data_IF_353607975688
#
_entry.id   IF_353607975688
#
_cell.length_a   1.000
_cell.length_b   1.000
_cell.length_c   1.000
_cell.angle_alpha   90.00
_cell.angle_beta   90.00
_cell.angle_gamma   90.00
#
_symmetry.space_group_name_H-M   'P 1'
#
loop_
_entity.id
_entity.type
_entity.pdbx_description
1 polymer ?
#
# COMPACT_ATOMS: atom_id res chain seq x y z
N UNK A 1 -12.48 29.43 21.00
CA UNK A 1 -12.98 28.86 20.11
C UNK A 1 -12.45 29.63 18.27
N UNK A 2 -12.00 31.01 18.57
CA UNK A 2 -11.81 31.78 17.67
C UNK A 2 -11.03 31.63 16.54
N UNK A 3 -9.81 30.75 17.22
CA UNK A 3 -8.62 30.97 15.91
C UNK A 3 -8.48 29.41 15.49
N UNK A 4 -9.08 28.28 15.90
CA UNK A 4 -9.53 27.29 14.99
C UNK A 4 -10.42 27.17 13.91
N UNK A 5 -11.73 27.71 14.78
CA UNK A 5 -12.35 28.29 13.36
C UNK A 5 -12.21 29.45 12.57
N UNK A 6 -11.05 30.35 12.08
CA UNK A 6 -10.87 30.87 11.86
C UNK A 6 -9.60 30.19 10.63
N UNK A 7 -8.59 29.35 11.53
CA UNK A 7 -7.63 28.38 10.57
C UNK A 7 -9.10 27.12 9.43
N UNK A 8 -9.92 26.65 10.40
CA UNK A 8 -10.68 26.07 9.52
C UNK A 8 -11.09 26.68 8.31
N UNK A 9 -11.37 27.99 8.44
CA UNK A 9 -11.95 28.78 6.71
C UNK A 9 -10.91 28.73 6.35
N UNK A 10 -9.59 28.49 6.38
CA UNK A 10 -8.28 28.65 5.14
C UNK A 10 -7.95 27.22 4.93
N UNK A 11 -7.95 26.56 5.76
CA UNK A 11 -7.42 24.98 5.56
C UNK A 11 -8.17 23.65 6.04
N UNK A 12 -8.22 22.78 5.51
CA UNK A 12 -8.94 21.36 5.78
C UNK A 12 -8.94 20.80 7.36
N UNK A 13 -9.64 20.32 7.87
CA UNK A 13 -9.56 20.01 9.31
C UNK A 13 -8.35 19.06 9.53
N UNK A 14 -8.13 18.32 9.10
CA UNK A 14 -6.43 17.73 8.92
C UNK A 14 -5.39 18.44 9.10
N UNK A 15 -5.25 19.58 8.15
CA UNK A 15 -4.18 20.71 8.17
C UNK A 15 -4.29 21.44 10.06
N UNK A 16 -5.59 21.66 10.23
CA UNK A 16 -5.26 22.25 11.51
C UNK A 16 -5.25 21.11 12.69
N UNK A 17 -5.70 19.94 12.53
CA UNK A 17 -5.01 18.97 13.45
C UNK A 17 -3.65 18.59 13.12
N UNK A 18 -3.37 18.38 12.23
CA UNK A 18 -1.39 18.55 12.37
C UNK A 18 -0.48 19.75 12.85
N UNK A 19 -1.32 20.76 12.64
CA UNK A 19 -0.73 22.45 13.24
C UNK A 19 -1.07 22.04 14.83
N UNK A 20 -1.82 21.61 15.15
CA UNK A 20 -2.32 21.45 16.63
C UNK A 20 -0.95 20.32 17.07
N UNK A 21 -0.75 18.98 16.47
CA UNK A 21 0.10 17.98 17.62
C UNK A 21 1.32 18.84 17.57
N UNK A 22 2.23 19.57 16.84
CA UNK A 22 3.62 19.94 17.31
C UNK A 22 2.91 21.01 18.46
N UNK A 23 2.01 21.82 18.32
CA UNK A 23 1.58 23.03 18.98
C UNK A 23 1.30 22.55 20.61
N UNK A 24 0.38 21.44 20.52
CA UNK A 24 0.65 20.63 22.08
C UNK A 24 1.54 19.59 22.55
N UNK A 25 2.49 19.80 21.85
CA UNK A 25 3.76 19.07 22.20
C UNK A 25 4.81 20.18 23.02
N UNK A 26 4.76 21.02 22.97
CA UNK A 26 5.18 22.30 23.26
C UNK A 26 5.04 22.56 24.31
N UNK A 27 3.70 22.81 24.57
CA UNK A 27 2.98 23.20 25.91
C UNK A 27 2.99 22.08 26.59
N UNK A 28 2.78 20.84 26.72
CA UNK A 28 2.90 19.61 27.16
C UNK A 28 4.53 19.34 28.28
N UNK A 29 5.59 19.85 26.87
CA UNK A 29 6.81 20.03 27.97
C UNK A 29 6.99 21.37 28.40
N UNK A 30 6.26 22.18 28.42
CA UNK A 30 6.46 23.58 29.26
C UNK A 30 5.46 23.53 30.93
N UNK A 31 4.49 22.12 30.48
CA UNK A 31 3.99 22.37 31.78
C UNK A 31 4.54 20.98 32.36
N UNK A 32 5.49 19.99 31.90
CA UNK A 32 6.22 19.62 32.17
C UNK A 32 7.72 19.93 33.22
N UNK A 33 8.09 21.04 32.71
CA UNK A 33 9.59 22.03 32.97
C UNK A 33 8.64 22.92 33.94
N UNK A 34 7.56 22.82 34.74
CA UNK A 34 6.77 23.93 35.17
C UNK A 34 6.98 25.46 34.82
N UNK A 35 7.06 25.39 33.52
CA UNK A 35 7.07 26.78 33.33
C UNK A 35 5.68 27.19 33.09
N UNK A 36 4.72 27.09 32.98
CA UNK A 36 2.93 27.58 33.12
C UNK A 36 2.48 26.04 33.53
N UNK A 37 1.76 26.78 34.41
CA UNK A 37 0.47 26.05 35.24
C UNK A 37 -0.75 25.67 34.44
N UNK A 38 -0.83 26.03 33.43
CA UNK A 38 -2.12 24.88 32.41
C UNK A 38 -1.46 25.44 30.91
N UNK A 39 -1.88 24.19 30.16
CA UNK A 39 -1.79 24.03 28.89
C UNK A 39 -2.78 24.85 28.23
N UNK A 40 -2.44 26.27 27.32
CA UNK A 40 -3.48 26.98 27.20
C UNK A 40 -4.38 25.86 25.67
N UNK A 41 -3.94 24.78 25.52
CA UNK A 41 -4.32 23.89 24.30
C UNK A 41 -5.29 23.18 25.24
N UNK A 42 -5.16 22.60 26.17
CA UNK A 42 -6.13 22.09 26.57
C UNK A 42 -7.63 21.36 25.89
N UNK A 43 -8.36 23.12 26.00
CA UNK A 43 -9.82 22.92 25.78
C UNK A 43 -9.84 23.11 24.56
N UNK A 44 -8.45 22.95 23.49
CA UNK A 44 -9.02 22.94 21.85
C UNK A 44 -8.79 21.40 21.56
N UNK A 45 -10.63 21.28 20.92
CA UNK A 45 -10.57 20.04 20.37
C UNK A 45 -10.39 20.09 18.62
N UNK A 46 -10.01 19.01 18.83
CA UNK A 46 -9.63 18.48 17.65
C UNK A 46 -10.97 18.30 16.34
N UNK A 47 -11.31 18.90 15.21
CA UNK A 47 -11.96 19.06 14.52
C UNK A 47 -11.91 17.55 13.65
N UNK A 48 -13.45 17.29 13.26
CA UNK A 48 -14.12 15.84 12.89
C UNK A 48 -13.64 16.31 11.55
N UNK A 49 -13.02 15.35 10.50
CA UNK A 49 -12.45 15.27 9.60
C UNK A 49 -12.38 13.89 9.15
N UNK A 50 -13.21 13.54 7.83
CA UNK A 50 -13.48 12.69 7.45
C UNK A 50 -12.35 12.50 6.24
N UNK A 51 -11.13 11.17 6.84
CA UNK A 51 -10.46 10.62 5.41
C UNK A 51 -11.41 10.53 4.59
N UNK A 52 -10.93 10.82 3.30
CA UNK A 52 -11.19 10.52 2.05
C UNK A 52 -11.05 9.16 1.81
N UNK A 53 -11.41 8.34 1.02
CA UNK A 53 -12.11 6.95 0.87
C UNK A 53 -11.12 6.54 -0.06
N UNK A 54 -10.06 5.22 0.03
CA UNK A 54 -8.87 4.92 -0.75
C UNK A 54 -9.67 4.91 -2.34
N UNK A 55 -9.19 5.23 -3.40
CA UNK A 55 -9.11 4.78 -4.97
C UNK A 55 -8.08 4.67 -5.67
N UNK A 56 -7.97 3.29 -5.00
CA UNK A 56 -7.15 2.54 -5.81
C UNK A 56 -7.31 2.56 -7.43
N UNK A 57 -5.76 2.27 -8.34
CA UNK A 57 -6.60 1.96 -9.91
C UNK A 57 -6.69 0.66 -10.16
N UNK A 58 -7.03 0.66 -11.37
CA UNK A 58 -7.08 -0.87 -11.82
C UNK A 58 -6.28 -1.12 -12.67
N UNK A 59 -6.38 -2.31 -12.77
CA UNK A 59 -4.91 -3.19 -13.36
C UNK A 59 -4.80 -2.46 -15.03
N UNK A 60 -5.77 -2.43 -15.42
CA UNK A 60 -5.54 -1.61 -16.73
C UNK A 60 -5.02 -0.16 -17.02
N UNK A 61 -5.86 0.52 -15.89
CA UNK A 61 -5.16 1.94 -15.46
C UNK A 61 -3.66 1.73 -15.45
N UNK A 62 -3.28 0.70 -14.10
CA UNK A 62 -1.66 0.20 -14.10
C UNK A 62 -0.89 0.16 -15.55
N UNK A 63 -1.58 -0.75 -16.48
CA UNK A 63 -0.48 -1.22 -17.11
C UNK A 63 -0.41 -0.18 -18.26
N UNK A 64 -1.72 0.76 -18.21
CA UNK A 64 -1.61 1.84 -19.31
C UNK A 64 -0.92 2.96 -18.61
N UNK A 65 -0.61 3.43 -17.33
CA UNK A 65 0.51 4.45 -16.63
C UNK A 65 1.42 3.92 -16.70
N UNK A 66 1.89 2.48 -16.48
CA UNK A 66 3.26 2.01 -17.26
C UNK A 66 3.93 1.99 -18.70
N UNK A 67 2.67 1.67 -19.61
CA UNK A 67 3.18 1.71 -20.77
C UNK A 67 3.36 3.11 -21.06
N UNK A 68 2.40 4.10 -21.38
CA UNK A 68 2.50 5.34 -21.36
C UNK A 68 4.74 5.90 -20.68
N UNK A 69 4.30 5.52 -19.75
CA UNK A 69 5.87 5.41 -19.03
C UNK A 69 7.09 5.34 -20.11
N UNK A 70 6.65 4.26 -20.39
CA UNK A 70 8.09 3.51 -21.71
C UNK A 70 7.32 4.56 -22.95
N UNK A 71 6.72 5.10 -23.41
CA UNK A 71 6.21 5.51 -24.69
C UNK A 71 6.96 7.07 -24.60
N UNK A 72 6.89 7.66 -23.38
CA UNK A 72 7.72 8.80 -22.99
C UNK A 72 9.28 8.37 -23.41
N UNK A 73 9.61 7.35 -22.93
CA UNK A 73 11.36 7.26 -23.17
C UNK A 73 11.71 7.35 -24.85
N UNK A 74 10.79 7.23 -25.91
CA UNK A 74 11.08 6.98 -26.91
C UNK A 74 11.24 8.54 -27.52
N UNK A 75 10.76 9.85 -27.03
CA UNK A 75 10.71 11.20 -27.29
C UNK A 75 11.13 12.16 -26.41
N UNK A 76 12.10 11.81 -26.10
CA UNK A 76 12.85 12.86 -25.89
C UNK A 76 12.85 13.49 -24.32
N UNK A 77 12.58 12.81 -23.15
CA UNK A 77 12.52 13.08 -21.54
C UNK A 77 12.38 11.50 -20.75
N UNK A 78 13.93 10.81 -20.84
CA UNK A 78 13.48 9.43 -20.14
C UNK A 78 13.42 9.33 -18.93
N UNK A 79 13.27 9.69 -18.00
CA UNK A 79 13.45 9.39 -16.75
C UNK A 79 12.62 9.65 -15.55
N UNK A 80 11.39 10.27 -15.93
CA UNK A 80 10.29 11.13 -14.93
C UNK A 80 9.04 10.09 -14.37
N UNK A 81 8.97 9.31 -15.45
CA UNK A 81 7.98 7.93 -15.05
C UNK A 81 8.25 6.98 -15.20
N UNK A 82 9.43 6.09 -15.57
CA UNK A 82 10.06 4.89 -15.20
C UNK A 82 10.17 4.41 -13.93
N UNK A 83 10.06 5.31 -12.83
CA UNK A 83 10.06 4.84 -11.26
C UNK A 83 9.31 4.52 -10.78
N UNK A 84 7.89 4.39 -11.75
CA UNK A 84 6.58 3.77 -11.46
C UNK A 84 5.81 2.28 -11.57
N UNK A 85 7.10 1.35 -12.27
CA UNK A 85 6.82 0.21 -12.52
C UNK A 85 7.85 -0.45 -11.16
N UNK A 86 8.55 -0.01 -10.55
CA UNK A 86 8.97 -0.23 -8.82
C UNK A 86 7.71 -0.03 -8.36
N UNK A 87 6.99 -0.81 -8.00
CA UNK A 87 5.57 -1.42 -7.58
C UNK A 87 6.38 -1.03 -6.24
N UNK A 88 4.83 -0.36 -5.29
CA UNK A 88 4.86 -0.35 -3.93
C UNK A 88 5.43 0.15 -2.81
N UNK A 89 7.03 0.72 -3.21
CA UNK A 89 8.09 1.53 -3.10
C UNK A 89 7.35 3.20 -2.25
N UNK A 90 7.92 4.15 -1.29
CA UNK A 90 7.30 5.05 -0.82
C UNK A 90 7.92 5.78 -2.54
N UNK A 91 6.93 6.67 -2.70
CA UNK A 91 7.79 7.81 -3.46
C UNK A 91 9.14 8.67 -3.24
N UNK A 92 8.89 9.16 -1.83
CA UNK A 92 9.96 9.31 -1.38
C UNK A 92 11.66 8.65 -1.57
N UNK A 93 11.12 7.04 -1.29
CA UNK A 93 12.57 5.96 -1.32
C UNK A 93 12.83 5.63 -2.83
N UNK A 94 11.74 5.48 -4.06
CA UNK A 94 11.97 5.77 -5.05
C UNK A 94 13.46 6.23 -5.71
N UNK A 95 13.06 7.69 -5.49
CA UNK A 95 13.66 9.12 -6.17
C UNK A 95 15.21 8.42 -5.43
N UNK A 96 15.63 7.63 -4.43
CA UNK A 96 16.79 8.05 -4.21
C UNK A 96 17.53 6.14 -4.29
N UNK A 97 16.72 5.41 -5.15
CA UNK A 97 17.29 4.12 -4.74
C UNK A 97 18.41 4.15 -6.08
N UNK A 98 19.25 3.36 -5.89
CA UNK A 98 20.67 3.06 -6.48
C UNK A 98 20.84 1.92 -7.32
N UNK A 99 21.22 1.79 -8.19
CA UNK A 99 21.97 0.29 -8.98
C UNK A 99 22.63 -0.65 -7.66
N UNK A 100 23.17 0.06 -7.01
CA UNK A 100 23.79 -0.32 -5.63
C UNK A 100 23.08 -1.59 -5.14
N UNK A 101 21.47 -1.08 -5.16
CA UNK A 101 21.00 -1.44 -4.24
C UNK A 101 20.35 -2.79 -4.31
N UNK A 102 20.46 -3.16 -5.44
CA UNK A 102 19.85 -4.22 -5.97
C UNK A 102 20.66 -5.18 -6.10
N UNK A 103 20.24 -6.60 -5.70
CA UNK A 103 20.50 -7.79 -5.68
C UNK A 103 19.86 -8.75 -6.59
N UNK A 104 20.77 -9.13 -7.95
CA UNK A 104 20.33 -9.71 -8.87
C UNK A 104 19.80 -11.09 -9.28
N UNK A 105 20.74 -11.47 -8.01
CA UNK A 105 20.72 -12.56 -7.80
C UNK A 105 19.32 -13.65 -6.74
N UNK A 106 19.71 -12.54 -6.06
CA UNK A 106 18.27 -12.77 -4.78
C UNK A 106 16.85 -12.21 -5.46
N UNK A 107 17.07 -11.38 -6.01
CA UNK A 107 15.65 -10.38 -6.47
C UNK A 107 15.49 -9.42 -5.87
N UNK A 108 16.06 -9.17 -5.13
CA UNK A 108 15.21 -7.78 -3.82
C UNK A 108 16.37 -6.68 -4.20
N UNK A 109 15.87 -5.39 -3.69
CA UNK A 109 16.04 -4.40 -3.61
C UNK A 109 15.71 -3.96 -2.18
N UNK A 110 17.50 -2.99 -1.80
CA UNK A 110 17.40 -2.79 -0.24
C UNK A 110 16.85 -1.34 -0.24
N UNK A 111 16.20 -0.82 0.82
CA UNK A 111 15.41 0.13 0.40
C UNK A 111 16.23 0.76 2.37
N UNK A 112 16.99 1.45 1.92
CA UNK A 112 17.96 2.43 3.41
C UNK A 112 17.36 3.74 3.45
N UNK A 113 17.23 3.97 2.54
CA UNK A 113 17.30 6.00 2.16
C UNK A 113 16.29 5.97 1.64
N UNK A 114 15.85 7.46 1.87
CA UNK A 114 14.25 7.86 1.55
C UNK A 114 15.13 9.70 1.65
N UNK A 115 13.93 10.48 0.63
CA UNK A 115 14.64 11.99 0.27
C UNK A 115 12.94 13.00 0.28
N UNK A 116 13.11 13.84 1.07
CA UNK A 116 12.10 14.43 1.80
C UNK A 116 12.47 15.87 2.19
N UNK A 117 11.56 17.05 1.21
CA UNK A 117 12.34 18.02 1.26
C UNK A 117 13.46 18.41 0.64
N UNK A 118 14.31 17.98 -0.35
CA UNK A 118 15.38 18.28 -0.92
C UNK A 118 16.51 17.82 0.10
N UNK A 119 16.25 16.68 1.39
CA UNK A 119 17.51 16.23 2.11
C UNK A 119 17.03 14.78 2.00
N UNK A 120 17.99 13.77 1.80
CA UNK A 120 18.17 12.55 1.65
C UNK A 120 18.72 11.89 3.24
N UNK A 121 17.74 11.28 3.93
CA UNK A 121 17.48 10.58 4.97
C UNK A 121 18.01 9.46 5.16
N UNK A 122 18.71 8.71 6.34
CA UNK A 122 18.72 7.20 6.30
C UNK A 122 17.43 7.10 6.78
N UNK A 123 16.65 6.40 6.50
CA UNK A 123 15.79 5.30 7.51
C UNK A 123 16.03 4.94 8.80
N UNK A 124 15.39 5.30 9.30
CA UNK A 124 15.90 4.52 11.20
C UNK A 124 15.83 3.01 10.86
N UNK A 125 16.88 2.86 11.83
CA UNK A 125 17.61 1.47 11.61
C UNK A 125 16.27 0.20 11.43
N UNK A 126 15.33 0.82 12.40
CA UNK A 126 14.24 -0.45 12.41
C UNK A 126 13.17 -0.17 11.55
N UNK A 127 13.66 0.69 9.94
CA UNK A 127 12.67 0.68 8.70
C UNK A 127 13.64 0.31 7.25
N UNK A 128 14.71 -0.34 7.50
CA UNK A 128 15.67 -0.73 6.37
C UNK A 128 15.00 -1.82 6.43
N UNK A 129 15.24 -2.44 5.05
CA UNK A 129 13.70 -3.67 4.61
C UNK A 129 14.74 -3.89 3.16
N UNK A 130 14.70 -5.49 3.01
CA UNK A 130 14.82 -6.10 1.46
C UNK A 130 13.30 -6.36 0.89
N UNK A 131 13.16 -5.67 -0.07
CA UNK A 131 11.73 -5.61 -0.86
C UNK A 131 11.96 -6.57 -2.41
N UNK A 132 11.35 -7.79 -2.17
CA UNK A 132 11.31 -8.74 -3.43
C UNK A 132 10.78 -8.00 -4.73
N UNK A 133 11.86 -8.32 -5.86
CA UNK A 133 10.91 -7.91 -7.25
C UNK A 133 10.90 -8.77 -7.73
N UNK A 134 9.26 -8.43 -8.77
CA UNK A 134 8.34 -9.21 -9.76
C UNK A 134 9.57 -9.46 -10.89
N UNK A 135 9.23 -10.33 -11.82
CA UNK A 135 9.37 -10.63 -13.38
C UNK A 135 9.50 -9.34 -13.57
N UNK A 136 8.42 -8.75 -13.68
CA UNK A 136 7.65 -7.19 -14.09
C UNK A 136 8.24 -6.10 -13.71
N UNK A 137 8.77 -6.19 -12.81
CA UNK A 137 9.94 -5.36 -12.45
C UNK A 137 11.43 -5.21 -12.39
N UNK A 138 12.12 -6.35 -12.51
CA UNK A 138 13.12 -6.55 -13.11
C UNK A 138 12.88 -5.96 -14.29
N UNK A 139 12.00 -6.76 -15.36
CA UNK A 139 12.14 -6.40 -16.63
C UNK A 139 12.18 -4.74 -17.14
N UNK A 140 11.19 -4.05 -16.33
CA UNK A 140 11.99 -2.84 -16.56
C UNK A 140 13.03 -2.16 -15.49
N UNK A 141 13.45 -2.31 -14.76
CA UNK A 141 14.84 -2.20 -14.35
C UNK A 141 15.65 -2.83 -15.78
N UNK A 142 15.87 -3.75 -16.17
CA UNK A 142 16.65 -3.39 -17.25
C UNK A 142 16.20 -2.74 -18.70
N UNK A 143 15.23 -2.22 -18.69
CA UNK A 143 15.00 -0.88 -19.74
C UNK A 143 15.90 0.01 -19.37
N UNK A 144 15.51 0.23 -17.91
CA UNK A 144 16.08 1.50 -17.20
C UNK A 144 18.06 1.75 -17.34
N UNK A 145 18.10 0.53 -17.64
CA UNK A 145 19.93 0.51 -17.43
C UNK A 145 20.32 0.78 -18.31
N UNK A 146 20.17 0.84 -19.30
CA UNK A 146 20.79 1.48 -20.69
C UNK A 146 20.53 2.96 -20.59
N UNK A 147 19.96 3.82 -19.76
CA UNK A 147 19.86 5.05 -19.64
C UNK A 147 20.51 5.43 -18.51
N UNK A 148 20.60 5.07 -17.18
CA UNK A 148 21.22 5.47 -15.55
C UNK A 148 22.27 4.71 -15.42
N UNK A 149 22.48 3.31 -15.63
CA UNK A 149 23.11 2.44 -15.12
C UNK A 149 24.88 2.71 -15.94
N UNK A 150 24.84 2.83 -17.29
CA UNK A 150 25.92 3.39 -18.38
C UNK A 150 26.66 4.78 -17.31
N UNK A 151 26.59 5.18 -16.36
CA UNK A 151 27.26 6.42 -15.91
C UNK A 151 28.12 5.70 -14.38
N UNK A 152 27.49 5.29 -13.72
CA UNK A 152 28.37 5.10 -12.03
C UNK A 152 27.20 3.54 -11.51
N UNK A 153 27.93 2.45 -11.02
CA UNK A 153 26.90 1.89 -10.08
C UNK A 153 26.39 2.54 -8.69
N UNK A 154 26.64 3.62 -8.46
CA UNK A 154 26.35 4.49 -7.34
C UNK A 154 25.42 5.52 -7.91
N UNK A 155 25.09 5.19 -9.18
CA UNK A 155 23.76 6.54 -10.08
C UNK A 155 22.85 5.96 -9.04
N UNK A 156 21.73 7.22 -9.03
CA UNK A 156 20.36 7.13 -8.49
C UNK A 156 19.45 5.99 -10.02
N UNK A 157 18.88 5.23 -9.59
CA UNK A 157 17.84 4.70 -11.35
C UNK A 157 17.16 5.60 -11.38
N UNK A 158 16.46 6.54 -10.82
CA UNK A 158 15.63 7.58 -11.67
C UNK A 158 15.89 9.07 -11.43
N UNK A 159 16.88 9.04 -12.17
CA UNK A 159 17.12 11.04 -12.15
C UNK A 159 15.80 11.62 -13.02
N UNK A 160 16.45 12.82 -13.07
CA UNK A 160 15.50 14.04 -13.31
C UNK A 160 15.49 14.17 -15.17
N UNK A 161 15.19 14.28 -16.03
CA UNK A 161 14.70 13.93 -17.31
C UNK A 161 16.07 15.15 -17.72
N UNK A 162 15.57 16.43 -16.99
CA UNK A 162 15.56 17.81 -17.53
C UNK A 162 16.83 18.22 -17.58
N UNK A 163 17.72 17.65 -15.53
CA UNK A 163 18.96 18.18 -15.28
C UNK A 163 19.96 16.94 -14.97
N UNK A 164 19.19 16.26 -16.14
CA UNK A 164 20.21 14.63 -15.54
C UNK A 164 20.91 14.49 -13.70
N UNK A 165 20.50 15.18 -12.67
CA UNK A 165 20.59 15.38 -12.01
C UNK A 165 19.33 14.60 -11.02
N UNK A 166 19.94 13.75 -9.67
CA UNK A 166 19.00 12.87 -8.97
C UNK A 166 17.94 13.80 -8.36
N UNK A 167 16.42 13.69 -8.32
CA UNK A 167 15.10 14.06 -8.04
C UNK A 167 15.45 15.00 -6.75
N UNK A 168 14.83 16.12 -6.48
CA UNK A 168 15.16 17.02 -5.65
C UNK A 168 13.70 16.56 -4.49
N UNK A 169 12.79 16.59 -4.88
CA UNK A 169 11.45 16.40 -4.40
C UNK A 169 10.51 15.27 -5.08
N UNK A 170 9.71 14.58 -4.93
CA UNK A 170 8.61 13.90 -4.78
C UNK A 170 7.21 14.96 -6.15
N UNK A 171 7.44 15.66 -5.25
CA UNK A 171 6.58 16.45 -5.56
C UNK A 171 6.94 17.71 -7.42
N UNK A 172 8.21 17.32 -7.48
CA UNK A 172 9.20 17.47 -8.62
C UNK A 172 8.65 16.99 -9.76
N UNK A 173 8.55 15.20 -9.05
CA UNK A 173 8.14 14.34 -10.29
C UNK A 173 6.77 14.33 -10.45
N UNK A 174 5.75 14.90 -9.57
CA UNK A 174 4.50 14.43 -9.58
C UNK A 174 3.76 15.63 -10.47
N UNK A 175 4.44 16.74 -10.61
CA UNK A 175 3.82 18.21 -10.88
C UNK A 175 4.06 17.85 -12.47
N UNK A 176 4.82 18.01 -13.02
CA UNK A 176 5.41 17.96 -14.26
C UNK A 176 5.42 16.35 -15.08
N UNK A 177 5.59 14.92 -14.25
CA UNK A 177 4.93 13.86 -15.19
C UNK A 177 4.31 13.09 -14.89
N UNK A 178 3.83 13.00 -13.60
CA UNK A 178 2.69 12.07 -12.89
C UNK A 178 1.07 12.22 -13.48
N UNK A 179 0.99 13.92 -13.12
CA UNK A 179 -0.10 14.24 -13.54
C UNK A 179 -0.64 14.75 -15.10
N UNK A 180 0.39 15.47 -15.58
CA UNK A 180 0.10 14.91 -17.00
C UNK A 180 0.14 13.98 -17.72
N UNK A 181 1.02 12.67 -17.23
CA UNK A 181 1.37 11.25 -17.10
C UNK A 181 -0.86 11.10 -17.47
N UNK A 182 -1.15 11.06 -16.32
CA UNK A 182 -2.68 10.91 -15.72
C UNK A 182 -3.52 11.56 -16.82
N UNK A 183 -3.48 12.79 -16.78
CA UNK A 183 -4.97 13.96 -18.12
C UNK A 183 -4.59 12.95 -19.24
N UNK A 184 -3.52 12.71 -20.16
CA UNK A 184 -3.03 12.16 -21.49
C UNK A 184 -3.19 10.74 -21.49
N UNK A 185 -3.78 10.04 -20.57
CA UNK A 185 -4.64 8.72 -20.35
C UNK A 185 -5.89 8.91 -20.40
N UNK A 186 -6.42 9.79 -20.14
CA UNK A 186 -8.05 10.53 -20.15
C UNK A 186 -7.88 9.86 -18.45
N UNK A 187 -7.16 9.30 -17.64
CA UNK A 187 -7.42 9.29 -16.00
C UNK A 187 -7.72 10.30 -15.10
N UNK A 188 -8.23 10.09 -14.27
CA UNK A 188 -8.72 10.98 -13.37
C UNK A 188 -7.33 11.32 -12.30
N UNK A 189 -7.44 12.66 -12.23
CA UNK A 189 -6.16 13.11 -10.88
C UNK A 189 -6.13 12.12 -9.75
N UNK A 190 -4.84 11.47 -9.75
CA UNK A 190 -4.87 10.76 -8.39
C UNK A 190 -3.22 11.04 -7.79
N UNK A 191 -2.91 10.92 -6.34
CA UNK A 191 -2.08 11.47 -5.57
C UNK A 191 -0.90 10.07 -6.01
N UNK A 192 0.25 10.10 -5.92
CA UNK A 192 1.43 9.50 -6.97
C UNK A 192 1.11 8.15 -5.35
N UNK A 193 0.82 8.62 -4.04
CA UNK A 193 0.90 7.31 -3.20
C UNK A 193 -0.24 6.34 -3.42
N UNK A 194 -1.52 6.27 -4.15
CA UNK A 194 -2.51 5.88 -4.68
C UNK A 194 -1.71 4.59 -5.30
N UNK A 195 -0.41 4.54 -6.28
CA UNK A 195 -0.35 3.40 -6.87
C UNK A 195 0.56 2.40 -5.41
N UNK A 196 1.05 2.77 -4.83
CA UNK A 196 1.21 2.05 -3.55
C UNK A 196 0.39 1.28 -2.62
N UNK A 197 -0.79 2.18 -2.56
CA UNK A 197 -1.83 1.62 -2.09
C UNK A 197 -2.96 0.55 -3.38
N UNK A 198 -2.98 0.75 -4.42
CA UNK A 198 -3.51 -0.13 -5.20
C UNK A 198 -2.56 -1.47 -5.39
N UNK A 199 -1.14 -1.20 -5.24
CA UNK A 199 -0.71 -2.54 -5.49
C UNK A 199 -1.22 -3.06 -3.74
N UNK A 200 -1.33 -2.74 -2.66
CA UNK A 200 -1.58 -3.58 -1.57
C UNK A 200 -3.23 -4.19 -1.79
N UNK A 201 -3.66 -3.29 -2.40
CA UNK A 201 -5.11 -3.89 -2.77
C UNK A 201 -5.15 -5.32 -3.05
N UNK A 202 -4.85 -4.93 -4.78
CA UNK A 202 -4.47 -6.14 -5.41
C UNK A 202 -3.62 -6.97 -4.94
N UNK A 203 -2.51 -7.12 -4.60
CA UNK A 203 -2.22 -8.22 -3.50
C UNK A 203 -3.10 -8.86 -2.53
N UNK A 204 -3.38 -8.20 -1.51
CA UNK A 204 -4.57 -8.78 -0.84
C UNK A 204 -5.85 -9.40 -1.68
N UNK A 205 -6.07 -8.71 -2.59
CA UNK A 205 -7.11 -9.67 -2.85
C UNK A 205 -6.62 -10.81 -4.04
N UNK A 206 -5.65 -10.99 -4.42
CA UNK A 206 -5.14 -12.04 -5.17
C UNK A 206 -4.82 -13.42 -3.83
N UNK A 207 -5.11 -12.97 -2.50
CA UNK A 207 -4.99 -13.65 -1.44
C UNK A 207 -3.43 -13.57 -1.24
N UNK A 208 -2.48 -12.73 -1.22
CA UNK A 208 -1.14 -12.82 -0.72
C UNK A 208 -0.96 -12.63 0.55
N UNK A 209 -0.52 -12.97 1.75
CA UNK A 209 -0.37 -12.99 2.74
C UNK A 209 -0.28 -11.35 3.33
N UNK A 210 -0.83 -11.60 4.07
CA UNK A 210 -0.95 -9.85 4.72
C UNK A 210 0.20 -9.48 5.63
N UNK A 211 0.99 -10.77 6.13
CA UNK A 211 2.35 -10.44 7.09
C UNK A 211 3.41 -9.94 6.22
N UNK A 212 3.14 -10.80 4.49
CA UNK A 212 4.20 -10.53 3.72
C UNK A 212 4.09 -9.16 2.96
N UNK A 213 3.25 -8.75 2.52
CA UNK A 213 2.70 -7.62 2.36
C UNK A 213 3.23 -6.96 3.32
N UNK A 214 2.99 -6.56 4.27
CA UNK A 214 3.22 -5.42 5.67
C UNK A 214 4.41 -5.47 5.47
N UNK A 215 5.38 -6.38 5.52
CA UNK A 215 7.22 -6.32 5.53
C UNK A 215 7.23 -5.69 4.38
N UNK A 216 6.95 -6.09 2.68
CA UNK A 216 7.30 -5.38 1.89
C UNK A 216 7.03 -4.14 1.45
N UNK A 217 6.06 -3.86 2.16
CA UNK A 217 5.60 -2.56 2.04
C UNK A 217 6.56 -1.70 3.51
N UNK A 218 6.94 -2.29 4.67
CA UNK A 218 7.45 -1.68 5.61
C UNK A 218 6.65 -1.01 6.14
N UNK A 219 5.52 -1.61 6.84
CA UNK A 219 4.14 -1.39 7.59
C UNK A 219 5.28 -2.16 9.02
N UNK A 220 5.32 -1.01 10.00
CA UNK A 220 5.65 -1.60 11.54
C UNK A 220 4.11 -2.42 11.84
N UNK A 221 3.32 -2.98 11.53
CA UNK A 221 2.38 -3.85 11.57
C UNK A 221 1.16 -4.22 10.85
N UNK A 222 0.60 -4.95 10.78
CA UNK A 222 -0.45 -5.25 9.61
C UNK A 222 -1.71 -4.74 10.00
N UNK A 223 -2.02 -4.23 11.21
CA UNK A 223 -3.40 -3.18 11.65
C UNK A 223 -3.10 -1.72 10.64
N UNK A 224 -2.56 -1.57 10.33
CA UNK A 224 -2.19 -0.28 8.80
C UNK A 224 -3.09 -0.53 7.59
N UNK A 225 -2.96 -2.79 7.02
CA UNK A 225 -3.19 -3.15 6.47
C UNK A 225 -4.69 -3.32 6.23
N UNK A 226 -5.48 -3.80 7.20
CA UNK A 226 -6.52 -4.21 7.75
C UNK A 226 -7.47 -3.09 7.71
N UNK A 227 -7.27 -2.01 8.42
CA UNK A 227 -7.61 -1.01 8.65
C UNK A 227 -8.13 -0.16 7.30
N UNK A 228 -7.61 -0.19 6.53
CA UNK A 228 -7.58 0.14 5.05
C UNK A 228 -8.36 -0.43 3.95
N UNK A 229 -7.91 -2.25 4.14
CA UNK A 229 -8.34 -2.71 2.85
C UNK A 229 -9.04 -3.53 3.49
N UNK A 230 -9.66 -4.06 4.61
CA UNK A 230 -10.58 -5.44 4.79
C UNK A 230 -11.72 -5.52 3.73
N UNK A 231 -12.41 -4.41 3.42
CA UNK A 231 -13.69 -4.23 2.79
C UNK A 231 -13.52 -4.24 1.30
N UNK A 232 -12.06 -4.19 0.48
CA UNK A 232 -11.72 -4.98 -0.36
C UNK A 232 -11.31 -6.32 -0.82
N UNK A 233 -11.06 -7.24 0.52
CA UNK A 233 -10.70 -8.43 0.88
C UNK A 233 -12.18 -9.37 0.76
N UNK A 234 -13.32 -8.51 1.59
CA UNK A 234 -14.78 -9.49 1.96
C UNK A 234 -15.24 -8.94 0.29
N UNK A 235 -14.97 -8.37 -0.72
CA UNK A 235 -15.77 -8.24 -2.25
C UNK A 235 -14.80 -8.81 -3.17
N UNK A 236 -13.49 -9.40 -2.82
CA UNK A 236 -13.03 -10.23 -3.65
C UNK A 236 -12.93 -11.97 -3.34
N UNK A 237 -13.83 -12.18 -2.18
CA UNK A 237 -13.41 -13.03 -1.77
C UNK A 237 -14.61 -14.43 -2.75
N UNK A 238 -14.61 -14.81 -3.66
CA UNK A 238 -15.53 -15.79 -3.90
C UNK A 238 -15.75 -17.39 -3.92
N UNK A 239 -15.54 -17.36 -2.00
CA UNK A 239 -15.74 -18.46 -1.42
C UNK A 239 -14.20 -19.48 -1.43
N UNK A 240 -13.41 -18.34 -2.07
CA UNK A 240 -11.99 -19.09 -1.64
C UNK A 240 -11.34 -19.40 -0.41
N UNK A 241 -12.05 -18.45 1.08
CA UNK A 241 -11.89 -18.51 2.23
C UNK A 241 -12.49 -20.09 2.43
N UNK A 242 -14.09 -20.23 2.12
CA UNK A 242 -14.81 -21.35 2.32
C UNK A 242 -13.74 -22.63 1.71
N UNK A 243 -13.26 -22.75 0.56
CA UNK A 243 -12.65 -23.45 0.23
C UNK A 243 -11.15 -24.17 0.51
N UNK A 244 -10.75 -22.81 1.39
CA UNK A 244 -9.57 -23.77 1.78
C UNK A 244 -9.80 -23.80 3.75
N UNK A 245 -11.21 -23.69 4.05
CA UNK A 245 -11.68 -23.94 5.28
C UNK A 245 -12.27 -25.76 4.79
N UNK A 246 -12.70 -25.69 3.68
CA UNK A 246 -13.09 -27.07 3.35
C UNK A 246 -12.01 -28.02 2.72
N UNK A 247 -10.84 -27.20 2.47
CA UNK A 247 -9.32 -28.64 2.26
C UNK A 247 -8.97 -28.77 4.00
N UNK A 248 -9.28 -27.98 5.04
CA UNK A 248 -8.59 -28.40 6.47
C UNK A 248 -9.72 -28.90 7.15
N UNK A 249 -10.97 -28.35 7.13
CA UNK A 249 -11.87 -28.86 7.81
C UNK A 249 -13.55 -29.58 6.91
N UNK A 250 -13.16 -29.76 5.90
CA UNK A 250 -14.16 -30.65 5.57
C UNK A 250 -14.25 -32.24 5.58
N UNK A 251 -15.42 -32.76 4.94
CA UNK A 251 -15.34 -34.30 5.82
C UNK A 251 -14.57 -35.16 5.23
N UNK A 252 -13.64 -35.36 6.19
CA UNK A 252 -12.38 -36.90 5.95
C UNK A 252 -14.02 -37.99 6.31
N UNK A 253 -15.34 -38.05 5.89
CA UNK A 253 -16.14 -39.00 5.77
C UNK A 253 -16.20 -40.09 5.14
N UNK A 254 -14.97 -41.29 5.18
CA UNK A 254 -14.78 -42.06 4.45
C UNK A 254 -13.44 -42.97 5.18
N UNK A 255 -13.08 -42.34 6.54
CA UNK A 255 -12.49 -43.74 7.07
C UNK A 255 -13.35 -44.90 7.03
N UNK A 256 -13.82 -45.95 6.58
CA UNK A 256 -14.29 -47.20 6.54
C UNK A 256 -14.49 -47.39 8.22
N UNK A 257 -15.04 -47.16 9.21
CA UNK A 257 -14.52 -47.78 10.68
C UNK A 257 -14.96 -49.15 9.92
N UNK A 258 -14.40 -49.89 10.00
CA UNK A 258 -14.18 -50.97 9.99
C UNK A 258 -14.90 -51.70 11.01
N UNK A 259 -16.06 -52.32 10.91
CA UNK A 259 -17.41 -52.92 11.62
C UNK A 259 -16.65 -54.21 12.51
N UNK A 260 -15.88 -54.22 13.48
CA UNK A 260 -15.15 -55.67 13.83
C UNK A 260 -15.95 -56.96 13.31
N UNK A 261 -15.51 -58.23 12.87
CA UNK A 261 -16.29 -58.92 12.32
C UNK A 261 -17.02 -59.83 13.98
N UNK A 262 -18.49 -59.35 13.84
CA UNK A 262 -19.12 -59.30 15.46
C UNK A 262 -20.54 -58.70 15.66
N UNK A 263 -20.73 -57.40 15.54
CA UNK A 263 -21.72 -57.31 15.41
C UNK A 263 -22.65 -56.59 14.44
N UNK A 264 -23.84 -57.70 14.57
CA UNK A 264 -24.83 -57.25 13.62
C UNK A 264 -25.76 -56.79 14.51
N UNK A 265 -25.61 -55.41 13.67
CA UNK A 265 -26.84 -54.21 13.98
C UNK A 265 -27.99 -54.08 12.56
N UNK A 266 -28.82 -54.79 12.31
CA UNK A 266 -30.19 -54.65 11.89
C UNK A 266 -30.07 -53.33 11.94
N UNK A 267 -29.83 -52.37 10.91
CA UNK A 267 -30.69 -50.95 10.54
C UNK A 267 -31.89 -51.71 9.71
N UNK A 268 -33.23 -51.34 9.75
CA UNK A 268 -34.18 -51.33 9.54
C UNK A 268 -34.29 -50.16 8.61
N UNK A 269 -34.20 -50.58 7.18
CA UNK A 269 -34.59 -49.63 6.25
C UNK A 269 -35.75 -49.14 6.29
N UNK A 270 -36.48 -48.28 6.85
CA UNK A 270 -37.44 -47.46 6.50
C UNK A 270 -37.24 -46.23 5.81
N UNK A 271 -37.73 -46.52 4.45
CA UNK A 271 -37.55 -45.37 3.48
C UNK A 271 -38.54 -44.67 3.57
N UNK A 272 -38.63 -43.26 2.53
CA UNK A 272 -39.50 -42.83 1.95
C UNK A 272 -40.53 -41.62 2.22
N UNK A 273 -40.60 -40.97 1.96
CA UNK A 273 -41.72 -39.48 2.03
C UNK A 273 -41.89 -38.81 2.88
N UNK A 274 -41.84 -37.50 2.54
CA UNK A 274 -42.30 -36.77 3.80
C UNK A 274 -42.37 -35.08 3.44
N UNK A 275 -43.04 -34.55 2.78
CA UNK A 275 -42.39 -33.16 2.00
C UNK A 275 -43.49 -32.25 3.29
N UNK A 276 -42.67 -31.39 3.88
CA UNK A 276 -43.56 -30.14 4.66
C UNK A 276 -42.74 -28.51 5.24
N UNK A 277 -43.02 -28.30 4.28
CA UNK A 277 -43.58 -26.48 4.57
C UNK A 277 -42.37 -25.91 5.51
N UNK A 278 -41.70 -25.12 5.16
CA UNK A 278 -40.91 -23.91 6.27
C UNK A 278 -41.92 -22.75 6.98
N UNK A 279 -42.32 -23.05 7.47
CA UNK A 279 -43.08 -21.66 8.41
C UNK A 279 -42.37 -20.63 8.41
N UNK A 280 -42.69 -19.37 8.52
CA UNK A 280 -41.97 -18.20 9.29
C UNK A 280 -42.02 -18.23 10.91
N UNK A 281 -40.77 -17.66 10.89
CA UNK A 281 -40.60 -17.02 12.44
C UNK A 281 -39.84 -15.92 12.57
N UNK A 282 -40.29 -14.61 12.32
CA UNK A 282 -39.52 -13.23 12.68
C UNK A 282 -38.92 -13.76 14.05
N UNK A 283 -37.57 -13.01 14.50
CA UNK A 283 -37.43 -12.43 15.98
C UNK A 283 -36.35 -11.21 14.98
#
# INVERSE_FOLDING_TARGET
MAIVAELARRVTGKTVNNSLIPLRGVFAAALDDEIIDRAPTLNIKSLKHQAPKPDPFRVEEMDAIIGASTIAMTRSSPTGTSSRSAQWLRPSEQIVVRWSDIDWNGQTIRIERARVRAVVKSTKTSSIRDVDLTDRTLGVLDRQRSYSLMKDADAPIFENPSSRLPWPDVQDQRKPYFHPTLLRLGLRRRDAYQIRRTFATLALMAGVNPAYIARQLGHANTAMLFKHYSRSIDGADAGREKSKLNGVFGPKLDQKVSILPGVSQSFGVLGSEGSEKFGEARW
#
